data_IF_102764257789
#
_entry.id   IF_102764257789
#
_cell.length_a   1.000
_cell.length_b   1.000
_cell.length_c   1.000
_cell.angle_alpha   90.00
_cell.angle_beta   90.00
_cell.angle_gamma   90.00
#
_symmetry.space_group_name_H-M   'P 1'
#
loop_
_entity.id
_entity.type
_entity.pdbx_description
1 polymer ?
#
# COMPACT_ATOMS: atom_id res chain seq x y z
N UNK A 1 7.67 -22.40 -6.05
CA UNK A 1 8.34 -22.98 -6.57
C UNK A 1 7.92 -24.59 -7.21
N UNK A 2 7.37 -24.97 -8.16
CA UNK A 2 6.12 -25.55 -8.71
C UNK A 2 7.24 -27.29 -8.63
N UNK A 3 7.16 -28.09 -8.00
CA UNK A 3 8.14 -29.51 -8.54
C UNK A 3 7.27 -30.40 -7.78
N UNK A 4 7.02 -31.44 -8.97
CA UNK A 4 6.34 -32.28 -8.56
C UNK A 4 7.81 -33.46 -8.16
N UNK A 5 7.27 -33.71 -6.73
CA UNK A 5 8.27 -35.25 -5.84
C UNK A 5 8.05 -34.84 -4.13
N UNK A 6 6.83 -36.14 -3.90
CA UNK A 6 5.85 -36.28 -2.97
C UNK A 6 6.97 -37.00 -2.01
N UNK A 7 8.30 -36.30 -1.51
CA UNK A 7 8.72 -37.09 -0.32
C UNK A 7 8.72 -36.07 0.56
N UNK A 8 8.28 -36.66 2.33
CA UNK A 8 8.47 -35.61 3.39
C UNK A 8 9.59 -35.03 3.81
N UNK A 9 10.61 -35.26 3.25
CA UNK A 9 12.15 -35.05 3.28
C UNK A 9 12.00 -33.31 2.85
N UNK A 10 11.71 -33.26 1.32
CA UNK A 10 11.47 -31.91 0.74
C UNK A 10 10.23 -31.21 1.34
N UNK A 11 9.44 -31.51 1.81
CA UNK A 11 8.38 -30.95 2.65
C UNK A 11 9.32 -29.72 3.88
N UNK A 12 9.51 -30.69 4.72
CA UNK A 12 10.46 -30.24 5.87
C UNK A 12 11.65 -29.28 5.60
N UNK A 13 12.31 -29.66 4.57
CA UNK A 13 13.27 -28.73 4.23
C UNK A 13 12.88 -27.31 3.79
N UNK A 14 11.63 -27.65 2.63
CA UNK A 14 11.03 -26.10 2.37
C UNK A 14 10.40 -25.24 3.38
N UNK A 15 9.80 -25.56 4.27
CA UNK A 15 9.54 -25.09 5.63
C UNK A 15 10.67 -24.42 6.06
N UNK A 16 11.91 -24.99 6.95
CA UNK A 16 12.91 -24.84 7.23
C UNK A 16 13.31 -23.65 6.58
N UNK A 17 13.28 -23.51 5.37
CA UNK A 17 13.73 -22.22 4.36
C UNK A 17 13.06 -20.98 4.32
N UNK A 18 12.00 -21.28 5.16
CA UNK A 18 11.22 -19.44 5.82
C UNK A 18 9.96 -19.95 4.61
N UNK A 19 9.64 -20.73 4.16
CA UNK A 19 7.84 -20.63 3.51
C UNK A 19 7.17 -21.28 4.65
N UNK A 20 6.00 -20.24 4.67
CA UNK A 20 4.81 -20.28 5.61
C UNK A 20 4.48 -21.41 5.49
N UNK A 21 4.25 -22.16 4.38
CA UNK A 21 3.44 -23.47 3.82
C UNK A 21 3.74 -24.10 2.63
N UNK A 22 3.63 -25.36 2.65
CA UNK A 22 3.85 -26.67 1.79
C UNK A 22 2.81 -27.02 1.07
N UNK A 23 2.18 -26.81 -0.50
CA UNK A 23 1.28 -27.31 -0.48
C UNK A 23 1.10 -28.49 -1.90
N UNK A 24 1.46 -29.81 -2.03
CA UNK A 24 1.99 -30.57 -2.69
C UNK A 24 0.62 -31.02 -3.97
N UNK A 25 0.88 -30.76 -5.16
CA UNK A 25 0.00 -31.46 -6.11
C UNK A 25 -0.25 -33.42 -6.04
N UNK A 26 -1.32 -33.59 -6.75
CA UNK A 26 -2.77 -32.60 -6.76
C UNK A 26 -3.59 -32.28 -5.27
N UNK A 27 -3.68 -31.06 -5.23
CA UNK A 27 -4.31 -30.42 -4.67
C UNK A 27 -5.69 -29.92 -4.70
N UNK A 28 -6.37 -30.02 -3.44
CA UNK A 28 -7.89 -29.27 -3.83
C UNK A 28 -7.81 -28.08 -3.61
N UNK A 29 -8.96 -27.66 -4.69
CA UNK A 29 -9.14 -26.31 -4.59
C UNK A 29 -9.80 -25.28 -3.13
N UNK A 30 -10.50 -26.34 -2.39
CA UNK A 30 -10.76 -26.46 -0.79
C UNK A 30 -9.66 -25.93 -0.19
N UNK A 31 -8.61 -26.40 0.00
CA UNK A 31 -7.12 -26.32 0.10
C UNK A 31 -6.50 -25.58 0.48
N UNK A 32 -6.47 -24.89 -1.26
CA UNK A 32 -5.70 -23.46 -1.31
C UNK A 32 -6.40 -22.55 -1.10
N UNK A 33 -7.66 -22.80 -0.76
CA UNK A 33 -8.65 -21.28 -0.70
C UNK A 33 -8.15 -21.16 1.15
N UNK A 34 -8.02 -22.99 1.77
CA UNK A 34 -7.94 -22.61 3.24
C UNK A 34 -6.39 -22.27 3.42
N UNK A 35 -5.54 -22.17 2.79
CA UNK A 35 -3.93 -22.15 3.17
C UNK A 35 -4.32 -20.58 2.64
N UNK A 36 -5.00 -20.09 2.21
CA UNK A 36 -4.73 -18.29 1.28
C UNK A 36 -5.89 -17.71 3.20
N UNK A 37 -6.35 -18.41 3.80
CA UNK A 37 -7.22 -17.79 4.60
C UNK A 37 -6.25 -17.89 5.63
N UNK A 38 -5.63 -18.78 5.73
CA UNK A 38 -4.72 -19.09 6.99
C UNK A 38 -3.53 -17.88 6.93
N UNK A 39 -3.08 -17.61 5.78
CA UNK A 39 -1.94 -16.78 5.54
C UNK A 39 -2.76 -15.66 5.65
N UNK A 40 -3.65 -15.03 5.05
CA UNK A 40 -4.11 -13.74 5.63
C UNK A 40 -4.57 -13.57 7.33
N UNK A 41 -4.95 -14.81 8.00
CA UNK A 41 -4.91 -14.75 9.24
C UNK A 41 -3.92 -14.55 10.24
N UNK A 42 -2.28 -14.47 9.95
CA UNK A 42 -1.68 -14.04 10.23
C UNK A 42 -0.95 -13.13 10.93
N UNK A 43 -1.91 -11.64 10.34
CA UNK A 43 -1.49 -10.65 10.37
C UNK A 43 -2.88 -10.40 11.81
N UNK A 44 -2.69 -10.66 12.82
CA UNK A 44 -4.20 -10.36 13.95
C UNK A 44 -3.89 -9.07 13.98
N UNK A 45 -3.00 -8.26 13.78
CA UNK A 45 -2.80 -6.71 14.22
C UNK A 45 -3.57 -5.50 13.35
N UNK A 46 -4.23 -5.88 12.47
CA UNK A 46 -4.71 -5.23 11.18
C UNK A 46 -5.63 -5.13 11.22
N UNK A 47 -6.54 -4.83 12.73
CA UNK A 47 -8.31 -5.20 12.83
C UNK A 47 -8.19 -4.09 13.71
N UNK A 48 -7.89 -2.84 13.50
CA UNK A 48 -8.31 -1.56 14.61
C UNK A 48 -7.69 -0.28 14.13
N UNK A 49 -7.31 -0.14 12.67
CA UNK A 49 -6.62 1.09 12.35
C UNK A 49 -7.68 1.86 10.66
N UNK A 50 -8.89 1.92 11.11
CA UNK A 50 -9.35 2.84 10.48
C UNK A 50 -8.33 4.20 10.47
N UNK A 51 -7.09 4.71 11.06
CA UNK A 51 -6.89 6.06 10.77
C UNK A 51 -4.83 5.15 10.37
N UNK A 52 -4.89 5.63 8.93
CA UNK A 52 -3.36 5.81 8.72
C UNK A 52 -2.52 7.07 9.04
N UNK A 53 -1.57 6.87 9.77
CA UNK A 53 -0.64 7.98 10.37
C UNK A 53 0.90 8.09 9.83
N UNK A 54 1.51 9.02 8.80
CA UNK A 54 2.26 9.32 8.58
C UNK A 54 2.77 10.65 9.08
N UNK A 55 4.18 10.87 9.51
CA UNK A 55 4.33 11.85 10.85
C UNK A 55 3.10 12.82 11.47
N UNK A 56 3.25 13.45 10.88
CA UNK A 56 1.87 14.51 11.46
C UNK A 56 0.46 14.57 10.94
N UNK A 57 0.20 13.70 9.72
CA UNK A 57 -0.80 13.31 9.22
C UNK A 57 -1.41 12.25 9.54
N UNK A 58 -2.47 12.27 9.68
CA UNK A 58 -3.88 11.20 10.06
C UNK A 58 -4.76 11.19 9.29
N UNK A 59 -4.78 9.53 8.36
CA UNK A 59 -5.63 9.37 7.16
C UNK A 59 -7.03 8.58 7.64
N UNK A 60 -8.03 8.76 7.24
CA UNK A 60 -8.96 8.51 8.54
C UNK A 60 -9.88 7.54 6.47
N UNK A 61 -9.92 6.07 6.99
CA UNK A 61 -10.53 5.19 6.02
C UNK A 61 -12.11 5.87 5.80
N UNK A 62 -12.43 5.36 7.00
CA UNK A 62 -13.82 5.61 7.21
C UNK A 62 -14.96 7.06 6.55
N UNK A 63 -14.24 8.18 7.02
CA UNK A 63 -14.62 9.30 6.48
C UNK A 63 -13.81 10.31 5.17
N UNK A 64 -12.75 9.26 4.67
CA UNK A 64 -12.04 9.85 3.76
C UNK A 64 -11.35 11.17 4.32
N UNK A 65 -11.37 11.56 5.31
CA UNK A 65 -10.80 12.99 6.22
C UNK A 65 -9.34 12.38 6.00
N UNK A 66 -8.53 13.33 5.60
CA UNK A 66 -7.45 13.42 5.50
C UNK A 66 -7.26 15.31 7.27
N UNK A 67 -6.45 14.32 8.02
CA UNK A 67 -6.36 15.38 9.56
C UNK A 67 -4.49 15.84 9.37
N UNK A 68 -4.11 17.06 10.02
CA UNK A 68 -2.70 17.43 10.38
C UNK A 68 -3.02 18.14 11.25
N UNK A 69 -2.66 17.89 12.85
CA UNK A 69 -2.91 18.68 13.69
C UNK A 69 -4.38 18.82 13.97
N UNK A 70 -4.63 20.29 14.09
CA UNK A 70 -6.07 20.82 14.13
C UNK A 70 -6.85 21.05 13.05
N UNK A 71 -6.59 20.78 12.05
CA UNK A 71 -7.10 20.93 10.93
C UNK A 71 -7.45 19.78 10.09
N UNK A 72 -8.33 19.74 9.20
CA UNK A 72 -8.78 18.45 8.25
C UNK A 72 -9.50 19.11 6.99
N UNK A 73 -9.35 17.93 6.06
CA UNK A 73 -9.79 18.23 4.73
C UNK A 73 -10.13 17.04 4.32
N UNK A 74 -11.25 17.11 3.98
CA UNK A 74 -11.92 16.15 2.89
C UNK A 74 -10.97 15.63 1.58
N UNK A 75 -11.36 13.90 1.31
CA UNK A 75 -10.56 13.76 0.27
C UNK A 75 -12.00 13.01 -0.54
N UNK A 76 -11.56 13.13 -1.78
CA UNK A 76 -12.16 12.30 -2.46
C UNK A 76 -11.37 11.02 -2.95
N UNK A 77 -12.41 10.02 -3.26
CA UNK A 77 -11.78 8.01 -3.16
C UNK A 77 -11.01 8.26 -3.98
N UNK A 78 -10.44 8.82 -5.00
CA UNK A 78 -8.93 8.65 -5.68
C UNK A 78 -7.66 9.58 -4.94
N UNK A 79 -7.98 10.38 -5.12
CA UNK A 79 -7.30 11.19 -3.90
C UNK A 79 -6.97 10.22 -2.38
N UNK A 80 -7.45 10.03 -1.62
CA UNK A 80 -7.46 9.16 -0.83
C UNK A 80 -6.50 8.01 -1.04
N UNK A 81 -7.11 7.11 -2.18
CA UNK A 81 -5.91 5.97 -2.27
C UNK A 81 -5.08 6.20 -3.14
N UNK A 82 -4.68 7.21 -3.57
CA UNK A 82 -3.03 7.42 -4.10
C UNK A 82 -2.64 8.41 -2.72
N UNK A 83 -3.04 8.72 -1.92
CA UNK A 83 -2.17 9.33 -0.73
C UNK A 83 -2.59 8.08 0.44
N UNK A 84 -2.78 6.95 0.56
CA UNK A 84 -3.10 5.77 1.25
C UNK A 84 -1.68 5.25 0.66
N UNK A 85 -1.49 4.93 -0.47
CA UNK A 85 -0.39 4.46 -1.05
C UNK A 85 0.78 5.12 -0.45
N UNK A 86 0.88 6.16 -1.13
CA UNK A 86 2.02 7.25 -0.60
C UNK A 86 2.55 6.64 0.68
N UNK A 87 1.71 7.15 1.43
CA UNK A 87 1.64 7.01 3.18
C UNK A 87 2.07 5.68 3.31
N UNK A 88 1.54 4.35 2.93
CA UNK A 88 1.93 3.35 2.98
C UNK A 88 3.43 2.93 2.54
N UNK A 89 4.20 3.45 1.40
CA UNK A 89 5.32 3.77 1.14
C UNK A 89 6.05 4.64 1.47
N UNK A 90 5.83 5.46 2.73
CA UNK A 90 6.57 6.37 2.71
C UNK A 90 8.09 6.00 2.59
N UNK A 91 8.92 7.31 2.14
CA UNK A 91 10.23 7.18 1.84
C UNK A 91 10.88 6.28 0.60
N UNK A 92 9.41 5.53 0.29
CA UNK A 92 9.86 4.73 -1.40
C UNK A 92 9.70 5.35 -2.43
N UNK A 93 9.91 5.13 -3.41
CA UNK A 93 9.78 5.77 -4.89
C UNK A 93 8.69 5.18 -5.79
N UNK A 94 7.59 5.21 -5.69
CA UNK A 94 6.07 4.88 -6.26
C UNK A 94 6.04 5.54 -7.52
N UNK A 95 6.21 4.43 -8.86
CA UNK A 95 6.22 4.75 -10.38
C UNK A 95 4.40 5.50 -10.62
N UNK A 96 4.92 6.06 -11.61
CA UNK A 96 3.33 6.57 -12.43
C UNK A 96 2.78 5.32 -12.36
N UNK A 97 2.90 4.16 -12.95
CA UNK A 97 2.50 2.66 -13.25
C UNK A 97 1.46 2.57 -11.87
N UNK A 98 2.53 2.02 -11.17
CA UNK A 98 2.13 1.61 -10.00
C UNK A 98 1.06 2.81 -9.35
N UNK A 99 1.12 3.80 -9.42
CA UNK A 99 -0.04 4.56 -8.83
C UNK A 99 -1.09 4.82 -9.90
N UNK A 100 -0.93 4.73 -10.77
CA UNK A 100 -2.31 4.47 -12.07
C UNK A 100 -2.85 3.06 -11.77
N UNK A 101 -1.96 1.76 -11.91
CA UNK A 101 -2.85 0.69 -11.40
C UNK A 101 -3.59 0.75 -10.34
N UNK A 102 -2.83 1.09 -9.24
CA UNK A 102 -4.01 0.99 -7.76
C UNK A 102 -5.30 1.67 -8.10
N UNK A 103 -5.09 3.10 -8.37
CA UNK A 103 -6.20 3.97 -8.03
C UNK A 103 -7.40 4.04 -9.70
N UNK A 104 -6.81 3.76 -10.63
CA UNK A 104 -8.12 3.82 -12.01
C UNK A 104 -7.72 2.16 -11.86
N UNK A 105 -6.95 1.36 -11.95
CA UNK A 105 -7.07 -0.19 -12.11
C UNK A 105 -6.53 -0.39 -13.34
N UNK A 106 -6.21 -1.56 -14.25
CA UNK A 106 -6.30 -2.13 -15.05
C UNK A 106 -7.06 -1.94 -16.50
N UNK A 107 -8.23 -1.61 -16.27
CA UNK A 107 -9.15 -1.49 -17.42
C UNK A 107 -9.32 0.15 -17.60
N UNK A 108 -8.61 1.08 -17.22
CA UNK A 108 -8.93 2.53 -17.27
C UNK A 108 -8.18 2.89 -18.25
N UNK A 109 -8.77 3.83 -18.83
CA UNK A 109 -7.85 5.21 -20.01
C UNK A 109 -7.31 6.26 -19.47
N UNK A 110 -7.00 6.00 -18.01
CA UNK A 110 -6.35 6.70 -17.25
C UNK A 110 -5.05 7.03 -17.91
N UNK A 111 -4.66 8.40 -18.29
CA UNK A 111 -3.04 8.73 -18.48
C UNK A 111 -1.99 9.28 -17.48
N UNK A 112 -1.22 9.01 -18.00
CA UNK A 112 0.08 9.91 -16.60
C UNK A 112 -0.02 10.98 -16.10
N UNK A 113 -1.12 11.77 -17.10
CA UNK A 113 -1.22 13.54 -16.87
C UNK A 113 -1.86 13.44 -15.67
N UNK A 114 -3.28 12.58 -15.36
CA UNK A 114 -4.26 12.34 -14.39
C UNK A 114 -3.44 11.99 -12.70
N UNK A 115 -2.57 11.62 -12.78
CA UNK A 115 -1.28 11.23 -11.56
C UNK A 115 -0.68 12.45 -11.20
N UNK A 116 -0.40 12.95 -12.48
CA UNK A 116 0.12 14.49 -12.26
C UNK A 116 -0.70 15.71 -11.33
N UNK A 117 -2.25 15.62 -12.08
CA UNK A 117 -3.61 16.16 -11.65
C UNK A 117 -3.72 15.79 -10.12
N UNK A 118 -3.76 14.72 -10.07
CA UNK A 118 -3.59 14.19 -8.41
C UNK A 118 -2.89 14.55 -7.58
N UNK A 119 -1.75 14.31 -7.86
CA UNK A 119 -0.37 14.68 -7.06
C UNK A 119 -0.24 16.22 -6.56
N UNK A 120 -0.80 17.22 -7.79
CA UNK A 120 -0.65 18.65 -7.72
C UNK A 120 -2.21 19.17 -6.41
N UNK A 121 -3.14 18.14 -6.54
CA UNK A 121 -4.06 18.58 -5.99
C UNK A 121 -4.23 17.96 -4.19
N UNK A 122 -3.34 17.22 -4.11
CA UNK A 122 -3.23 16.34 -2.40
C UNK A 122 -1.72 17.09 -2.72
N UNK A 123 -0.80 17.97 -2.74
CA UNK A 123 0.16 19.05 -2.79
C UNK A 123 -0.32 20.20 -2.02
N UNK A 124 -1.62 20.81 -2.89
CA UNK A 124 -2.39 22.32 -2.69
C UNK A 124 -2.98 21.87 -0.90
N UNK A 125 -3.56 20.70 -0.67
CA UNK A 125 -4.28 20.08 0.32
C UNK A 125 -3.30 19.77 1.67
N UNK A 126 -2.29 19.24 1.09
CA UNK A 126 -1.13 19.16 2.14
C UNK A 126 -0.68 20.36 3.03
N UNK A 127 -0.01 21.49 1.79
CA UNK A 127 -0.22 23.00 1.67
C UNK A 127 -1.13 23.73 2.76
N UNK A 128 -2.33 23.37 2.35
CA UNK A 128 -3.27 24.09 2.84
C UNK A 128 -3.54 23.44 4.86
N UNK A 129 -3.10 22.18 4.81
CA UNK A 129 -3.10 21.81 6.01
C UNK A 129 -2.03 22.11 6.90
N UNK A 130 -0.91 22.91 6.62
CA UNK A 130 0.36 23.11 6.88
C UNK A 130 1.39 21.91 7.43
N UNK A 131 1.14 20.29 6.67
CA UNK A 131 1.40 19.35 6.79
C UNK A 131 3.45 19.61 6.25
N UNK A 132 4.06 18.81 7.58
CA UNK A 132 5.37 18.79 7.18
C UNK A 132 5.92 17.62 5.89
N UNK A 133 5.21 16.58 6.07
CA UNK A 133 4.96 15.87 4.96
C UNK A 133 4.79 16.73 3.78
N UNK A 134 5.46 16.25 2.69
CA UNK A 134 5.52 16.52 1.12
C UNK A 134 5.80 15.34 0.31
N UNK A 135 5.10 15.30 -0.90
CA UNK A 135 5.07 14.77 -1.89
C UNK A 135 6.37 15.39 -2.98
N UNK A 136 7.37 14.66 -2.74
CA UNK A 136 8.54 14.77 -4.02
C UNK A 136 8.83 14.01 -5.10
N UNK A 137 8.76 14.99 -5.96
CA UNK A 137 8.98 13.70 -7.34
C UNK A 137 10.18 13.83 -8.03
N UNK A 138 10.59 12.44 -7.91
CA UNK A 138 11.63 12.08 -8.74
C UNK A 138 12.11 11.93 -10.14
N UNK A 139 12.41 12.61 -10.74
CA UNK A 139 12.58 12.70 -12.16
C UNK A 139 12.70 11.20 -12.94
N UNK A 140 11.95 10.84 -13.87
CA UNK A 140 12.40 9.38 -14.66
C UNK A 140 11.66 8.49 -13.60
N UNK A 141 11.66 8.25 -12.55
CA UNK A 141 11.29 7.42 -11.49
C UNK A 141 9.60 7.36 -10.59
N UNK A 142 9.28 8.69 -10.43
CA UNK A 142 7.89 8.64 -9.95
C UNK A 142 7.70 9.56 -8.90
N UNK A 143 7.08 8.86 -7.76
CA UNK A 143 6.52 10.36 -6.58
C UNK A 143 7.05 9.51 -5.21
N UNK A 144 7.57 10.13 -4.01
CA UNK A 144 8.01 10.21 -3.16
C UNK A 144 7.48 10.93 -1.72
N UNK A 145 6.02 10.02 -0.67
CA UNK A 145 6.24 10.82 0.52
C UNK A 145 7.39 10.99 1.47
N UNK A 146 7.57 12.36 1.79
CA UNK A 146 8.62 12.59 2.58
C UNK A 146 8.06 13.15 3.66
N UNK A 147 7.96 12.32 5.10
CA UNK A 147 7.52 13.21 6.50
C UNK A 147 8.72 13.80 6.94
N UNK A 148 8.59 14.95 6.98
CA UNK A 148 9.29 16.07 7.71
C UNK A 148 9.66 15.57 9.22
N UNK A 149 9.52 14.42 10.05
CA UNK A 149 10.44 13.78 10.80
C UNK A 149 11.98 13.67 10.17
N UNK A 150 12.61 14.13 10.55
CA UNK A 150 14.34 14.40 10.47
C UNK A 150 14.76 12.92 10.97
N UNK A 151 15.30 11.93 10.28
CA UNK A 151 16.20 11.27 10.83
C UNK A 151 17.48 11.85 11.48
N UNK A 152 17.55 11.66 13.14
CA UNK A 152 18.33 12.17 13.83
C UNK A 152 19.25 10.40 13.86
#
# INVERSE_FOLDING_TARGET
>A
MLTARSEVTDKVQGLDCGADYYLTKPFEPRELLACIRALTRRSPELRDTETLTCGDLRLEQSSFTLSCAERSVRLSRKEFDMLEMLMLNQGLVLTKEKLLLKVWGYESDAEDNNVEVYISFLRKKLEHLHSKAKITTIRMAGYSLVSGEDPA
#
